data_IF_517544085854
#
_entry.id   IF_517544085854
#
_cell.length_a   1.000
_cell.length_b   1.000
_cell.length_c   1.000
_cell.angle_alpha   90.00
_cell.angle_beta   90.00
_cell.angle_gamma   90.00
#
_symmetry.space_group_name_H-M   'P 1'
#
loop_
_entity.id
_entity.type
_entity.pdbx_description
1 polymer ?
#
# COMPACT_ATOMS: atom_id res chain seq x y z
N UNK A 1 14.14 -20.68 9.86
CA UNK A 1 13.47 -21.86 9.68
C UNK A 1 12.43 -20.93 8.87
N UNK A 2 11.75 -21.77 7.40
CA UNK A 2 11.09 -21.55 6.64
C UNK A 2 10.00 -22.70 7.42
N UNK A 3 8.50 -21.86 7.92
CA UNK A 3 7.19 -22.90 8.53
C UNK A 3 7.33 -23.81 7.11
N UNK A 4 6.56 -24.74 7.38
CA UNK A 4 6.11 -25.51 6.21
C UNK A 4 4.63 -25.45 5.49
N UNK A 5 4.47 -24.98 4.39
CA UNK A 5 2.92 -24.47 3.97
C UNK A 5 1.95 -25.11 4.98
N UNK A 6 1.07 -24.56 5.46
CA UNK A 6 0.00 -25.19 6.17
C UNK A 6 -0.92 -26.07 5.81
N UNK A 7 -1.65 -27.10 6.41
CA UNK A 7 -2.49 -28.31 5.82
C UNK A 7 -3.55 -27.83 6.81
N UNK A 8 -4.35 -27.56 6.33
CA UNK A 8 -5.94 -27.54 7.24
C UNK A 8 -6.73 -28.69 6.91
N UNK A 9 -6.94 -28.88 5.91
CA UNK A 9 -7.83 -30.12 5.57
C UNK A 9 -7.23 -30.88 4.37
N UNK A 10 -7.00 -32.12 4.36
CA UNK A 10 -6.86 -33.57 3.93
C UNK A 10 -8.12 -33.08 2.29
N UNK A 11 -6.99 -33.33 1.04
CA UNK A 11 -7.41 -32.59 0.12
C UNK A 11 -6.62 -33.94 -1.09
N UNK A 12 -6.46 -35.21 -0.80
CA UNK A 12 -6.19 -36.02 -1.41
C UNK A 12 -7.51 -36.86 -2.48
N UNK A 13 -7.64 -36.45 -4.07
CA UNK A 13 -8.75 -37.15 -4.02
C UNK A 13 -9.28 -38.99 -4.40
N UNK A 14 -8.07 -39.80 -4.01
CA UNK A 14 -8.19 -41.22 -3.81
C UNK A 14 -9.32 -41.22 -2.43
N UNK A 15 -8.17 -40.80 -1.24
CA UNK A 15 -9.00 -40.94 -0.08
C UNK A 15 -10.39 -40.48 -0.05
N UNK A 16 -10.14 -39.55 0.07
CA UNK A 16 -11.94 -38.78 -0.43
C UNK A 16 -12.94 -39.77 -0.92
N UNK A 17 -12.60 -40.52 -1.89
CA UNK A 17 -13.41 -41.22 -2.94
C UNK A 17 -13.42 -42.98 -1.92
N UNK A 18 -12.23 -43.08 -1.42
CA UNK A 18 -12.13 -44.30 -0.92
C UNK A 18 -13.29 -44.03 0.80
N UNK A 19 -13.31 -43.25 1.49
CA UNK A 19 -13.98 -42.89 2.37
C UNK A 19 -15.38 -42.98 1.96
N UNK A 20 -15.66 -42.02 1.20
CA UNK A 20 -17.14 -41.73 0.38
C UNK A 20 -17.67 -43.32 0.51
N UNK A 21 -16.40 -44.38 -0.32
CA UNK A 21 -17.06 -45.45 -0.88
C UNK A 21 -17.15 -46.53 0.59
N UNK A 22 -16.45 -46.49 1.45
CA UNK A 22 -16.56 -46.74 2.51
C UNK A 22 -17.87 -46.59 3.35
N UNK A 23 -18.58 -45.57 3.65
CA UNK A 23 -19.43 -45.14 4.04
C UNK A 23 -20.82 -45.54 3.48
N UNK A 24 -20.52 -46.02 1.96
CA UNK A 24 -22.29 -45.80 1.26
C UNK A 24 -21.96 -47.43 1.91
N UNK A 25 -20.93 -48.50 1.30
CA UNK A 25 -21.06 -49.85 1.61
C UNK A 25 -21.41 -50.04 3.24
N UNK A 26 -21.06 -49.12 4.03
CA UNK A 26 -21.46 -49.96 5.53
C UNK A 26 -23.22 -49.20 5.92
N UNK A 27 -23.68 -47.96 5.27
CA UNK A 27 -24.70 -47.41 5.31
C UNK A 27 -25.92 -48.59 4.22
N UNK A 28 -25.59 -48.93 3.44
CA UNK A 28 -26.42 -49.83 2.44
C UNK A 28 -25.96 -51.64 2.86
N UNK A 29 -25.27 -51.72 3.66
CA UNK A 29 -24.63 -53.28 4.03
C UNK A 29 -24.10 -54.24 2.18
N UNK A 30 -24.17 -53.19 1.09
CA UNK A 30 -24.08 -53.91 -0.25
C UNK A 30 -22.64 -53.26 -0.29
N UNK A 31 -21.60 -54.00 -0.99
CA UNK A 31 -20.10 -53.79 -1.04
C UNK A 31 -20.11 -53.14 -3.02
N UNK A 32 -19.78 -52.02 -3.06
CA UNK A 32 -19.63 -51.78 -4.69
C UNK A 32 -18.94 -52.09 -5.76
N UNK A 33 -19.20 -51.82 -6.82
CA UNK A 33 -18.16 -52.26 -7.91
C UNK A 33 -18.46 -51.50 -8.93
N UNK A 34 -17.23 -51.35 -9.66
CA UNK A 34 -16.75 -50.18 -10.41
C UNK A 34 -17.89 -49.62 -11.41
N UNK A 35 -19.02 -50.56 -12.29
CA UNK A 35 -19.65 -50.15 -13.16
C UNK A 35 -21.13 -49.82 -12.91
N UNK A 36 -21.32 -49.90 -11.12
CA UNK A 36 -22.55 -49.56 -10.66
C UNK A 36 -22.55 -47.83 -11.03
N UNK A 37 -24.21 -47.71 -11.36
CA UNK A 37 -24.72 -46.24 -11.34
C UNK A 37 -24.40 -45.26 -10.32
N UNK A 38 -23.94 -46.07 -8.98
CA UNK A 38 -23.78 -45.99 -7.52
C UNK A 38 -22.62 -44.98 -7.05
N UNK A 39 -21.81 -46.34 -8.08
CA UNK A 39 -20.68 -45.65 -7.98
C UNK A 39 -20.15 -44.11 -9.31
N UNK A 40 -20.73 -43.88 -9.88
CA UNK A 40 -20.28 -42.89 -11.27
C UNK A 40 -20.95 -41.73 -10.13
N UNK A 41 -22.25 -41.88 -9.71
CA UNK A 41 -22.68 -40.73 -8.22
C UNK A 41 -21.45 -40.43 -6.97
N UNK A 42 -20.77 -41.25 -6.65
CA UNK A 42 -20.16 -41.18 -5.86
C UNK A 42 -19.04 -40.35 -6.10
N UNK A 43 -18.10 -40.81 -7.29
CA UNK A 43 -17.17 -40.20 -7.85
C UNK A 43 -17.17 -38.83 -8.00
N UNK A 44 -18.65 -38.38 -8.06
CA UNK A 44 -19.14 -37.32 -8.65
C UNK A 44 -19.25 -36.37 -7.61
N UNK A 45 -19.59 -37.01 -6.45
CA UNK A 45 -19.79 -36.20 -5.20
C UNK A 45 -18.10 -36.05 -4.41
N UNK A 46 -17.44 -37.08 -4.75
CA UNK A 46 -15.73 -37.14 -4.39
C UNK A 46 -15.17 -36.10 -5.08
N UNK A 47 -15.63 -35.74 -6.57
CA UNK A 47 -14.89 -34.70 -7.06
C UNK A 47 -15.59 -33.60 -6.94
N UNK A 48 -16.61 -33.60 -5.97
CA UNK A 48 -17.23 -31.97 -5.63
C UNK A 48 -16.80 -31.56 -4.84
N UNK A 49 -16.72 -32.26 -3.88
CA UNK A 49 -15.89 -32.78 -2.15
C UNK A 49 -14.47 -32.30 -2.39
N UNK A 50 -13.79 -33.46 -3.18
CA UNK A 50 -12.28 -32.38 -3.24
C UNK A 50 -12.20 -31.03 -3.90
N UNK A 51 -13.32 -30.34 -4.43
CA UNK A 51 -13.13 -29.01 -4.94
C UNK A 51 -12.96 -27.89 -3.91
N UNK A 52 -14.28 -28.45 -3.17
CA UNK A 52 -14.78 -27.72 -1.76
C UNK A 52 -13.86 -27.59 -0.91
N UNK A 53 -12.49 -28.87 -0.89
CA UNK A 53 -11.84 -29.14 0.41
C UNK A 53 -10.69 -28.23 -0.07
N UNK A 54 -10.32 -27.87 -1.48
CA UNK A 54 -9.59 -27.19 -2.09
C UNK A 54 -9.72 -25.90 -2.27
N UNK A 55 -10.67 -25.21 -1.87
CA UNK A 55 -10.99 -23.95 -1.57
C UNK A 55 -11.41 -23.50 0.00
N UNK A 56 -11.19 -24.34 0.52
CA UNK A 56 -11.41 -24.47 2.26
C UNK A 56 -10.10 -23.81 2.42
N UNK A 57 -8.97 -24.77 1.82
CA UNK A 57 -7.83 -24.42 1.93
C UNK A 57 -7.54 -23.44 1.66
N UNK A 58 -7.93 -22.66 0.34
CA UNK A 58 -7.07 -21.24 -0.10
C UNK A 58 -7.67 -20.51 0.79
N UNK A 59 -8.92 -20.51 1.56
CA UNK A 59 -9.51 -19.17 1.86
C UNK A 59 -8.95 -19.27 3.31
N UNK A 60 -8.74 -20.66 3.90
CA UNK A 60 -8.16 -20.39 5.05
C UNK A 60 -6.65 -20.33 4.93
N UNK A 61 -5.72 -19.97 3.93
CA UNK A 61 -4.34 -19.77 3.52
C UNK A 61 -4.25 -18.31 4.10
N UNK A 62 -5.69 -17.25 3.04
CA UNK A 62 -5.96 -16.29 3.31
C UNK A 62 -5.46 -15.60 4.74
N UNK A 63 -6.09 -16.31 5.56
CA UNK A 63 -6.12 -15.59 7.20
C UNK A 63 -5.08 -15.35 7.57
N UNK A 64 -3.98 -16.08 7.03
CA UNK A 64 -2.09 -16.21 7.20
C UNK A 64 -1.74 -14.92 6.87
N UNK A 65 -1.06 -14.11 6.96
CA UNK A 65 -0.03 -12.64 6.69
C UNK A 65 0.50 -13.44 5.17
N UNK A 66 1.46 -14.38 5.84
CA UNK A 66 2.27 -15.01 5.07
C UNK A 66 1.84 -15.44 3.65
N UNK A 67 0.42 -15.78 3.23
CA UNK A 67 0.17 -16.54 2.61
C UNK A 67 -1.44 -15.61 1.94
N UNK A 68 -1.48 -14.56 2.62
CA UNK A 68 -2.86 -14.11 1.90
C UNK A 68 -1.81 -12.88 0.70
N UNK A 69 -3.46 -12.33 -0.32
CA UNK A 69 -2.87 -11.52 -1.08
C UNK A 69 -4.08 -10.37 -0.73
N UNK A 70 -4.38 -9.53 -1.66
CA UNK A 70 -5.34 -8.51 -1.72
C UNK A 70 -6.65 -9.59 -1.81
N UNK A 71 -8.14 -9.03 -1.30
CA UNK A 71 -7.84 -7.71 -0.28
C UNK A 71 -8.04 -8.56 1.35
N UNK A 72 -7.41 -9.62 1.23
CA UNK A 72 -7.33 -10.14 2.77
C UNK A 72 -6.46 -9.99 3.12
N UNK A 73 -4.84 -9.50 2.62
CA UNK A 73 -4.03 -8.88 3.10
C UNK A 73 -4.13 -7.64 3.77
N UNK A 74 -4.97 -6.51 3.16
CA UNK A 74 -5.07 -5.29 3.49
C UNK A 74 -6.21 -5.30 4.93
N UNK A 75 -6.97 -5.76 4.75
CA UNK A 75 -7.77 -6.58 5.71
C UNK A 75 -7.28 -6.73 7.35
N UNK A 76 -6.32 -7.86 7.06
CA UNK A 76 -5.15 -8.59 8.19
C UNK A 76 -4.17 -6.98 7.98
N UNK A 77 -3.67 -6.54 7.41
CA UNK A 77 -3.18 -5.15 7.86
C UNK A 77 -3.80 -4.31 8.59
N UNK A 78 -5.35 -4.00 8.38
CA UNK A 78 -5.64 -2.83 9.14
C UNK A 78 -5.78 -3.00 10.88
N UNK A 79 -5.87 -4.28 11.20
CA UNK A 79 -6.20 -4.96 12.41
C UNK A 79 -4.58 -4.89 13.25
N UNK A 80 -3.76 -4.52 12.23
CA UNK A 80 -2.11 -3.98 12.80
C UNK A 80 -1.77 -2.42 12.46
N UNK A 81 -3.04 -1.54 12.16
CA UNK A 81 -2.79 -0.15 11.47
C UNK A 81 -1.72 0.23 10.43
N UNK A 82 -2.01 -0.94 9.27
CA UNK A 82 -1.16 -0.76 8.63
C UNK A 82 -1.88 -0.81 7.21
N UNK A 83 -1.89 0.54 6.33
CA UNK A 83 -2.66 0.38 5.44
C UNK A 83 -1.48 0.46 4.04
N UNK A 84 -2.22 0.05 2.98
CA UNK A 84 -1.33 -0.42 1.51
C UNK A 84 -1.03 1.13 0.75
N UNK A 85 0.13 1.76 0.74
CA UNK A 85 0.64 2.94 0.00
C UNK A 85 -0.07 2.84 -1.60
N UNK A 86 -0.64 4.41 -1.29
CA UNK A 86 -1.74 4.56 -2.54
C UNK A 86 -0.14 4.64 -3.55
N UNK A 87 -0.73 4.62 -5.37
CA UNK A 87 -0.22 5.31 -6.28
C UNK A 87 0.59 6.64 -5.89
N UNK A 88 1.34 6.77 -5.99
CA UNK A 88 1.82 8.07 -5.67
C UNK A 88 2.74 8.87 -7.94
N UNK A 89 1.88 10.31 -7.31
CA UNK A 89 2.66 10.72 -8.68
C UNK A 89 3.91 11.36 -9.28
N UNK A 90 4.53 11.41 -9.73
CA UNK A 90 6.33 11.74 -10.03
C UNK A 90 5.81 14.04 -10.15
N UNK A 91 6.61 14.14 -9.48
CA UNK A 91 6.61 15.61 -8.99
C UNK A 91 8.21 16.08 -10.12
N UNK A 92 7.56 17.50 -10.45
CA UNK A 92 9.23 18.36 -10.54
C UNK A 92 9.61 19.66 -10.48
N UNK A 93 9.97 20.45 -10.93
CA UNK A 93 10.04 22.04 -11.48
C UNK A 93 9.93 22.72 -12.41
N UNK A 94 8.89 22.67 -12.56
CA UNK A 94 8.65 23.91 -13.80
C UNK A 94 9.14 25.80 -14.01
N UNK A 95 9.90 26.03 -15.08
CA UNK A 95 10.00 27.15 -15.16
C UNK A 95 9.08 27.82 -16.26
N UNK A 96 8.03 29.21 -15.70
CA UNK A 96 7.74 29.63 -16.68
C UNK A 96 8.47 30.74 -16.90
N UNK A 97 8.37 31.10 -18.28
CA UNK A 97 9.06 32.33 -18.71
C UNK A 97 8.23 33.27 -19.57
N UNK A 98 8.30 34.40 -19.70
CA UNK A 98 8.30 35.84 -20.80
C UNK A 98 8.86 36.16 -21.23
N UNK A 99 9.08 37.03 -22.63
CA UNK A 99 10.15 37.33 -24.03
C UNK A 99 10.23 38.54 -23.28
N UNK A 100 9.45 39.26 -22.93
CA UNK A 100 9.63 40.57 -22.57
C UNK A 100 9.15 40.79 -20.83
N UNK A 101 9.81 41.30 -19.99
CA UNK A 101 8.99 41.60 -18.74
C UNK A 101 7.80 42.14 -18.49
N UNK A 102 7.00 41.17 -17.81
CA UNK A 102 5.46 41.85 -17.54
C UNK A 102 5.62 43.31 -16.83
N UNK A 103 4.74 44.27 -17.46
CA UNK A 103 4.45 45.58 -16.86
C UNK A 103 4.00 45.53 -15.38
N UNK A 104 3.16 44.13 -15.05
CA UNK A 104 2.45 44.15 -13.74
C UNK A 104 2.55 42.90 -13.41
N UNK A 105 2.48 42.05 -11.94
CA UNK A 105 2.49 41.14 -11.35
C UNK A 105 1.56 40.03 -12.39
N UNK A 106 2.46 38.78 -12.73
CA UNK A 106 1.09 37.66 -13.57
C UNK A 106 1.33 36.49 -12.40
N UNK A 107 0.40 36.35 -11.96
CA UNK A 107 -0.55 35.43 -11.44
C UNK A 107 -0.77 34.36 -12.44
N UNK A 108 0.67 32.77 -11.90
CA UNK A 108 0.51 31.65 -12.70
C UNK A 108 -0.36 30.43 -11.70
N UNK A 109 -1.92 30.57 -11.95
CA UNK A 109 -2.85 29.41 -11.26
C UNK A 109 -2.44 28.09 -10.51
N UNK A 110 -2.33 27.92 -9.36
CA UNK A 110 -2.31 26.30 -8.98
C UNK A 110 -3.32 25.59 -9.91
N UNK A 111 -2.99 24.67 -10.48
CA UNK A 111 -3.67 23.53 -11.50
C UNK A 111 -3.08 23.60 -13.06
N UNK A 112 -2.25 25.15 -13.29
CA UNK A 112 -1.89 25.35 -14.64
C UNK A 112 -0.79 23.94 -15.21
N UNK A 113 -1.60 23.49 -16.31
CA UNK A 113 -0.93 22.42 -16.90
C UNK A 113 -0.44 22.63 -17.84
N UNK A 114 1.46 21.68 -17.94
CA UNK A 114 2.28 21.80 -18.84
C UNK A 114 2.45 20.07 -18.93
N UNK A 115 2.35 19.47 -20.43
CA UNK A 115 2.33 18.55 -21.16
C UNK A 115 4.28 18.24 -21.60
N UNK A 116 4.18 16.68 -21.46
CA UNK A 116 5.72 16.27 -22.16
C UNK A 116 5.00 15.35 -23.06
N UNK A 117 4.07 15.07 -23.21
CA UNK A 117 3.72 14.07 -24.14
C UNK A 117 1.89 14.15 -23.97
N UNK A 118 1.13 13.65 -25.29
CA UNK A 118 -0.16 13.42 -25.19
C UNK A 118 -1.09 12.91 -24.29
N UNK A 119 -0.25 12.13 -23.30
CA UNK A 119 -0.52 11.48 -22.36
C UNK A 119 0.00 11.80 -20.94
N UNK A 120 0.84 12.61 -20.65
CA UNK A 120 1.31 12.87 -19.56
C UNK A 120 1.47 14.69 -19.29
N UNK A 121 1.13 15.06 -18.65
CA UNK A 121 0.24 16.23 -18.03
C UNK A 121 0.59 16.34 -16.65
N UNK A 122 1.37 17.78 -16.38
CA UNK A 122 1.93 18.01 -14.76
C UNK A 122 1.29 19.37 -14.47
N UNK A 123 0.39 19.73 -13.38
CA UNK A 123 0.02 20.55 -12.75
C UNK A 123 0.68 21.19 -11.64
N UNK A 124 0.55 22.65 -11.70
CA UNK A 124 1.26 23.25 -10.81
C UNK A 124 0.62 23.00 -9.20
N UNK A 125 1.67 23.11 -8.38
CA UNK A 125 1.18 22.79 -6.79
C UNK A 125 1.10 23.75 -6.44
N UNK A 126 0.83 25.07 -6.82
CA UNK A 126 0.66 26.37 -6.07
C UNK A 126 0.07 27.29 -7.01
N UNK A 127 -0.37 28.28 -6.52
CA UNK A 127 -0.06 29.50 -7.10
C UNK A 127 1.27 30.18 -7.16
N UNK A 128 1.22 30.87 -8.45
CA UNK A 128 3.14 31.43 -8.33
C UNK A 128 2.64 32.28 -8.76
N UNK A 129 3.27 33.60 -8.24
CA UNK A 129 3.48 35.10 -8.61
C UNK A 129 4.98 35.25 -9.64
N UNK A 130 4.76 35.24 -10.95
CA UNK A 130 5.62 36.25 -11.45
C UNK A 130 5.61 37.59 -11.52
N UNK A 131 7.13 37.83 -10.29
CA UNK A 131 7.26 40.19 -10.33
C UNK A 131 6.99 40.65 -11.76
N UNK A 132 6.39 41.65 -11.44
CA UNK A 132 6.67 42.48 -12.41
C UNK A 132 8.13 42.90 -12.65
N UNK A 133 8.75 43.04 -13.87
CA UNK A 133 10.29 43.20 -14.17
C UNK A 133 10.75 41.87 -14.13
N UNK A 134 10.63 40.80 -13.76
CA UNK A 134 11.28 39.62 -13.43
C UNK A 134 10.86 38.75 -15.09
N UNK A 135 11.72 37.72 -15.83
CA UNK A 135 11.59 37.42 -16.85
C UNK A 135 11.18 35.73 -16.82
N UNK A 136 11.48 35.36 -16.06
CA UNK A 136 10.62 34.00 -15.23
C UNK A 136 10.47 33.58 -13.83
N UNK A 137 9.60 32.35 -13.77
CA UNK A 137 9.17 31.94 -12.13
C UNK A 137 9.40 30.77 -12.11
N UNK A 138 9.64 30.34 -11.19
CA UNK A 138 9.80 28.43 -11.00
C UNK A 138 8.52 27.92 -10.32
N UNK A 139 8.17 26.71 -10.19
CA UNK A 139 7.26 26.37 -9.56
C UNK A 139 7.12 24.76 -9.38
N UNK A 140 6.90 23.94 -8.36
CA UNK A 140 6.49 22.49 -8.19
C UNK A 140 5.50 22.30 -9.63
N UNK A 141 5.70 21.50 -9.66
CA UNK A 141 4.23 20.65 -10.30
C UNK A 141 4.52 19.07 -10.23
N UNK A 142 3.04 18.19 -9.91
CA UNK A 142 2.64 17.16 -9.87
C UNK A 142 2.17 16.82 -11.40
N UNK A 143 2.74 15.30 -11.61
CA UNK A 143 2.02 14.32 -13.01
C UNK A 143 0.54 14.40 -12.59
N UNK A 144 -0.18 14.78 -13.61
CA UNK A 144 -2.10 14.57 -13.26
C UNK A 144 -2.01 12.85 -13.24
N UNK A 145 -1.17 11.79 -13.65
CA UNK A 145 -1.33 10.67 -13.45
C UNK A 145 -0.61 10.48 -12.74
N UNK A 146 -1.00 9.30 -11.62
CA UNK A 146 -0.02 8.75 -10.92
C UNK A 146 0.54 7.21 -11.29
N UNK A 147 1.41 6.89 -10.48
CA UNK A 147 2.19 5.59 -11.41
C UNK A 147 3.71 6.28 -11.79
N UNK A 148 4.23 5.42 -12.39
CA UNK A 148 5.60 5.69 -13.26
C UNK A 148 5.73 6.25 -14.71
N UNK A 149 4.78 6.55 -15.21
CA UNK A 149 4.82 7.02 -16.30
C UNK A 149 4.90 8.35 -16.16
N UNK A 150 4.70 9.35 -15.31
CA UNK A 150 5.42 10.42 -14.90
C UNK A 150 6.81 10.79 -14.57
N UNK A 151 7.36 9.49 -14.76
CA UNK A 151 9.25 9.54 -14.30
C UNK A 151 10.10 10.12 -15.66
N UNK A 152 11.34 10.19 -15.03
CA UNK A 152 12.43 10.72 -16.14
C UNK A 152 12.40 11.28 -17.49
N UNK A 153 11.18 12.10 -17.24
CA UNK A 153 11.21 13.82 -18.21
C UNK A 153 12.37 14.77 -17.87
N UNK A 154 13.32 14.76 -18.51
CA UNK A 154 14.78 15.03 -18.74
C UNK A 154 14.04 16.98 -18.64
N UNK A 155 15.18 17.64 -18.68
CA UNK A 155 14.87 19.02 -18.36
C UNK A 155 14.41 19.71 -20.16
N UNK A 156 13.32 20.56 -19.75
CA UNK A 156 12.79 21.27 -21.15
C UNK A 156 11.93 20.08 -21.97
N UNK A 157 11.64 19.06 -21.53
CA UNK A 157 11.10 18.14 -22.04
C UNK A 157 9.61 18.16 -21.72
N UNK A 158 9.54 18.80 -20.78
CA UNK A 158 8.02 19.43 -20.56
C UNK A 158 7.70 20.64 -20.86
N UNK A 159 7.35 20.59 -22.49
CA UNK A 159 7.54 22.33 -22.78
C UNK A 159 6.22 22.60 -23.10
N UNK A 160 5.02 21.79 -23.23
CA UNK A 160 3.89 22.72 -23.83
C UNK A 160 2.76 22.62 -23.42
N UNK A 161 2.58 24.44 -23.18
CA UNK A 161 1.55 24.56 -21.89
C UNK A 161 -0.17 24.64 -22.59
N UNK A 162 -0.55 24.06 -21.79
CA UNK A 162 -2.09 23.35 -22.19
C UNK A 162 -3.06 24.26 -22.10
N UNK A 163 -2.59 25.00 -20.57
CA UNK A 163 -3.35 25.94 -20.06
C UNK A 163 -3.00 27.86 -20.42
N UNK A 164 -4.55 28.43 -20.98
CA UNK A 164 -3.94 29.92 -21.03
C UNK A 164 -3.71 30.36 -19.61
N UNK A 165 -2.45 31.22 -19.46
CA UNK A 165 -2.62 32.02 -18.24
C UNK A 165 -2.84 33.27 -18.49
N UNK A 166 -3.54 34.12 -18.25
CA UNK A 166 -3.83 35.46 -18.65
C UNK A 166 -3.68 35.38 -19.89
N UNK A 167 -2.91 36.82 -20.54
CA UNK A 167 -3.20 37.52 -22.01
C UNK A 167 -2.18 37.71 -22.20
N UNK A 168 -0.69 37.05 -21.62
CA UNK A 168 0.64 36.90 -21.86
C UNK A 168 1.24 35.48 -22.52
N UNK A 169 1.93 35.72 -23.65
CA UNK A 169 2.83 34.46 -24.12
C UNK A 169 3.39 33.85 -23.58
N UNK A 170 3.04 33.09 -22.79
CA UNK A 170 4.47 32.13 -21.83
C UNK A 170 4.59 30.97 -22.34
N UNK A 171 5.87 30.95 -22.24
CA UNK A 171 6.87 29.30 -22.34
C UNK A 171 6.59 28.51 -21.04
N UNK A 172 6.68 27.44 -21.10
CA UNK A 172 7.03 26.49 -19.61
C UNK A 172 8.17 25.13 -20.26
N UNK A 173 8.90 25.39 -19.24
CA UNK A 173 10.35 24.36 -19.12
C UNK A 173 10.11 24.01 -18.13
N UNK A 174 10.46 22.05 -17.82
CA UNK A 174 10.89 21.75 -16.46
C UNK A 174 12.53 22.54 -16.09
N UNK A 175 12.90 22.25 -15.12
CA UNK A 175 13.97 22.60 -14.66
C UNK A 175 15.07 21.41 -14.30
N UNK A 176 14.05 20.18 -13.74
CA UNK A 176 14.41 19.28 -13.35
C UNK A 176 14.04 17.62 -13.96
N UNK A 177 14.70 16.63 -13.79
CA UNK A 177 14.04 15.43 -14.10
C UNK A 177 12.88 15.20 -13.44
N UNK A 178 11.56 14.75 -13.88
CA UNK A 178 10.62 14.24 -13.00
C UNK A 178 10.78 12.70 -12.17
N UNK A 179 10.30 13.02 -11.07
CA UNK A 179 10.69 11.31 -10.16
C UNK A 179 9.89 11.67 -9.06
N UNK A 180 9.36 10.44 -8.79
CA UNK A 180 8.63 9.81 -7.43
C UNK A 180 7.25 9.74 -7.73
N UNK A 181 7.08 9.11 -8.65
CA UNK A 181 6.04 8.46 -9.45
C UNK A 181 6.10 6.91 -9.47
N UNK A 182 5.59 6.32 -8.74
CA UNK A 182 4.97 4.84 -8.04
C UNK A 182 3.68 4.09 -8.17
N UNK A 183 4.01 2.74 -8.68
CA UNK A 183 2.25 2.31 -8.42
C UNK A 183 2.48 2.00 -7.20
N UNK A 184 0.71 1.78 -6.91
CA UNK A 184 0.20 0.97 -5.64
C UNK A 184 0.67 0.15 -5.19
N UNK A 185 1.38 -0.26 -3.78
CA UNK A 185 2.64 -0.97 -3.23
C UNK A 185 2.00 -2.54 -2.94
N UNK A 186 2.85 -3.22 -3.93
CA UNK A 186 2.36 -4.81 -3.86
C UNK A 186 2.43 -5.31 -2.96
N UNK A 187 2.14 -6.89 -3.50
CA UNK A 187 1.32 -7.55 -1.75
C UNK A 187 2.69 -8.17 -1.17
N UNK A 188 4.07 -7.97 -1.49
CA UNK A 188 5.38 -8.64 -0.84
C UNK A 188 5.54 -7.14 0.14
N UNK A 189 5.65 -6.44 -0.13
CA UNK A 189 6.28 -5.00 0.50
C UNK A 189 5.09 -4.87 1.39
N UNK A 190 3.98 -5.01 1.37
CA UNK A 190 2.70 -4.68 2.59
C UNK A 190 2.87 -5.67 3.43
N UNK A 191 2.99 -7.11 2.79
CA UNK A 191 3.37 -8.18 4.11
C UNK A 191 4.11 -8.21 4.93
N UNK A 192 5.92 -7.71 4.38
CA UNK A 192 6.35 -7.02 5.35
C UNK A 192 6.40 -6.51 6.21
N UNK A 193 6.14 -4.87 6.08
CA UNK A 193 5.31 -4.29 6.74
C UNK A 193 4.24 -5.00 7.86
N UNK A 194 3.71 -5.31 7.67
CA UNK A 194 2.26 -6.11 8.68
C UNK A 194 3.00 -6.78 9.21
N UNK A 195 4.07 -7.66 8.89
CA UNK A 195 4.77 -8.66 9.42
C UNK A 195 5.57 -8.02 10.55
N UNK A 196 5.99 -6.36 10.30
CA UNK A 196 7.07 -5.55 11.37
C UNK A 196 6.39 -4.85 12.32
N UNK A 197 4.82 -4.48 11.77
CA UNK A 197 4.16 -3.02 12.49
C UNK A 197 4.43 -4.04 14.42
N UNK A 198 4.25 -4.72 14.33
CA UNK A 198 4.01 -5.80 15.75
C UNK A 198 5.17 -5.00 16.51
N UNK A 199 6.42 -4.61 16.06
CA UNK A 199 8.23 -4.15 16.75
C UNK A 199 7.71 -2.88 16.90
N UNK A 200 7.11 -1.83 16.37
CA UNK A 200 6.77 -0.86 16.69
C UNK A 200 6.00 -0.35 18.16
N UNK A 201 5.12 -1.37 18.78
CA UNK A 201 4.77 -1.07 19.54
C UNK A 201 5.16 -1.41 20.73
N UNK A 202 6.51 -2.79 20.72
CA UNK A 202 7.29 -2.72 21.84
C UNK A 202 8.25 -1.93 21.71
N UNK A 203 9.08 -0.87 21.07
CA UNK A 203 9.54 0.37 20.71
C UNK A 203 8.99 1.03 21.74
N UNK A 204 7.72 1.18 21.31
CA UNK A 204 6.83 2.58 21.65
C UNK A 204 7.16 2.62 23.15
N UNK A 205 6.44 1.37 23.88
CA UNK A 205 6.03 0.28 25.09
C UNK A 205 7.70 0.57 26.02
N UNK A 206 8.77 0.60 25.55
CA UNK A 206 10.10 1.10 26.21
C UNK A 206 10.53 2.69 26.73
N UNK A 207 9.37 3.18 25.34
CA UNK A 207 9.74 5.12 25.56
C UNK A 207 8.65 5.50 26.92
N UNK A 208 7.63 4.54 26.83
CA UNK A 208 6.90 5.06 28.14
C UNK A 208 7.32 4.81 28.99
N UNK A 209 7.64 3.27 29.04
CA UNK A 209 8.38 2.80 30.75
C UNK A 209 9.39 4.34 30.92
N UNK A 210 10.07 4.06 30.16
CA UNK A 210 11.51 5.28 30.61
C UNK A 210 11.09 6.39 30.68
N UNK A 211 10.11 6.99 30.66
CA UNK A 211 9.08 8.22 30.68
C UNK A 211 8.79 8.16 32.15
N UNK A 212 8.00 7.01 32.35
CA UNK A 212 7.58 6.98 33.93
C UNK A 212 8.35 7.47 34.88
N UNK A 213 9.91 7.64 34.79
CA UNK A 213 10.44 7.75 36.22
C UNK A 213 10.19 9.16 36.93
N UNK A 214 9.58 10.41 35.68
CA UNK A 214 9.55 11.71 36.66
C UNK A 214 7.80 12.06 37.44
N UNK A 215 7.30 10.97 37.46
CA UNK A 215 6.02 11.29 37.65
C UNK A 215 5.42 10.51 39.04
N UNK A 216 6.36 9.51 39.45
CA UNK A 216 6.33 9.16 40.84
C UNK A 216 7.72 9.51 41.66
N UNK A 217 7.10 10.47 42.76
CA UNK A 217 8.05 11.37 43.63
C UNK A 217 9.07 10.51 44.22
N UNK A 218 10.29 11.11 44.30
CA UNK A 218 10.93 10.78 44.95
C UNK A 218 10.57 10.47 46.60
N UNK A 219 11.44 9.29 47.21
CA UNK A 219 10.73 8.84 48.66
C UNK A 219 11.27 10.30 49.18
N UNK A 220 10.25 10.63 50.28
CA UNK A 220 11.11 11.86 51.47
C UNK A 220 11.15 10.96 52.52
N UNK A 221 12.83 10.58 52.53
CA UNK A 221 13.55 10.09 53.89
C UNK A 221 13.37 10.68 55.04
N UNK A 222 11.85 10.17 55.61
CA UNK A 222 11.56 10.27 57.24
C UNK A 222 12.29 9.53 58.38
N UNK A 223 13.77 9.40 58.10
CA UNK A 223 14.00 9.23 59.32
C UNK A 223 15.28 10.10 60.02
N UNK A 224 14.93 11.08 60.85
CA UNK A 224 15.79 11.22 62.30
C UNK A 224 15.01 12.54 62.53
N UNK A 225 14.21 12.57 63.62
CA UNK A 225 14.38 14.09 64.60
C UNK A 225 13.70 13.12 65.63
N UNK A 226 14.86 12.59 66.84
CA UNK A 226 14.51 12.42 68.05
C UNK A 226 16.11 12.31 69.07
N UNK A 227 15.83 13.67 69.69
CA UNK A 227 16.95 13.55 70.89
C UNK A 227 17.81 13.37 71.73
N UNK A 228 18.70 14.11 72.06
CA UNK A 228 20.19 13.86 73.37
C UNK A 228 20.90 15.39 73.14
N UNK A 229 20.81 16.30 74.10
CA UNK A 229 21.10 16.53 75.47
C UNK A 229 22.98 16.25 75.88
N UNK A 230 22.63 17.70 75.87
CA UNK A 230 24.28 18.18 76.28
C UNK A 230 24.31 19.41 76.08
#
# INVERSE_FOLDING_TARGET
MAIAEPDFIDRDPAQITSEMIAQYEEASGKKLYPAQAERLLIDLFAYRENLVRIAIQEAAKQNLVAYSRAPMLDYLGELVGVHRLPAQAAKTTLQFSVTQAAKSNLVIPQGTRASASDSVMFATDEDVVLPAGSLSVAVTATCVATGESGNNWQPAQISALVDRVGNYDLSVTNLTASSGGCGEENDDALRKRVQLAPESFQQRGQLWRLSLPYALGQPVDYRRGGAGAG
#
